data_IF_297899214346
#
_entry.id   IF_297899214346
#
_cell.length_a   1.000
_cell.length_b   1.000
_cell.length_c   1.000
_cell.angle_alpha   90.00
_cell.angle_beta   90.00
_cell.angle_gamma   90.00
#
_symmetry.space_group_name_H-M   'P 1'
#
loop_
_entity.id
_entity.type
_entity.pdbx_description
1 polymer ?
#
# COMPACT_ATOMS: atom_id res chain seq x y z
N UNK A 1 -4.88 -55.80 41.12
CA UNK A 1 -5.28 -55.96 39.85
C UNK A 1 -5.57 -54.57 39.65
N UNK A 2 -4.76 -54.01 38.71
CA UNK A 2 -4.56 -52.02 38.46
C UNK A 2 -5.32 -51.93 37.44
N UNK A 3 -6.21 -50.95 36.95
CA UNK A 3 -6.51 -51.21 35.60
C UNK A 3 -6.22 -49.79 35.30
N UNK A 4 -5.64 -50.23 34.07
CA UNK A 4 -4.86 -49.07 33.42
C UNK A 4 -5.55 -48.81 32.44
N UNK A 5 -6.26 -47.21 32.70
CA UNK A 5 -6.88 -46.59 31.49
C UNK A 5 -6.34 -46.06 30.21
N UNK A 6 -6.76 -46.74 29.34
CA UNK A 6 -5.47 -46.03 28.11
C UNK A 6 -6.71 -45.40 27.36
N UNK A 7 -6.10 -43.84 27.75
CA UNK A 7 -6.88 -42.67 26.96
C UNK A 7 -6.33 -42.13 25.67
N UNK A 8 -7.11 -42.97 24.45
CA UNK A 8 -6.92 -42.67 23.29
C UNK A 8 -7.02 -41.31 22.39
N UNK A 9 -6.10 -40.36 22.81
CA UNK A 9 -6.16 -38.97 22.16
C UNK A 9 -6.44 -39.12 21.03
N UNK A 10 -7.91 -38.49 20.32
CA UNK A 10 -7.64 -38.40 18.70
C UNK A 10 -7.01 -37.48 18.20
N UNK A 11 -6.12 -37.11 17.66
CA UNK A 11 -6.05 -35.88 16.62
C UNK A 11 -6.37 -35.63 15.79
N UNK A 12 -7.40 -35.29 15.53
CA UNK A 12 -8.32 -34.36 14.27
C UNK A 12 -7.14 -33.49 13.49
N UNK A 13 -6.81 -34.02 12.58
CA UNK A 13 -5.59 -33.29 12.04
C UNK A 13 -6.59 -32.65 10.45
N UNK A 14 -7.00 -31.31 11.02
CA UNK A 14 -7.68 -30.48 9.98
C UNK A 14 -7.13 -30.32 8.97
N UNK A 15 -6.64 -31.09 7.83
CA UNK A 15 -6.17 -31.21 6.42
C UNK A 15 -6.66 -29.77 5.50
N UNK A 16 -6.35 -28.56 5.88
CA UNK A 16 -6.95 -27.31 5.00
C UNK A 16 -6.86 -28.00 3.21
N UNK A 17 -8.17 -28.01 2.74
CA UNK A 17 -7.72 -28.06 1.12
C UNK A 17 -6.71 -27.42 0.54
N UNK A 18 -5.16 -27.88 0.53
CA UNK A 18 -4.46 -27.34 -0.50
C UNK A 18 -5.26 -27.24 -1.91
N UNK A 19 -5.42 -25.86 -2.33
CA UNK A 19 -6.42 -25.77 -3.84
C UNK A 19 -5.07 -25.55 -4.65
N UNK A 20 -5.43 -26.57 -5.65
CA UNK A 20 -4.28 -26.42 -6.79
C UNK A 20 -4.31 -24.93 -7.47
N UNK A 21 -2.97 -25.46 -7.36
CA UNK A 21 -2.65 -23.34 -8.15
C UNK A 21 -2.46 -23.40 -9.10
N UNK A 22 -3.45 -22.02 -9.54
CA UNK A 22 -3.87 -22.15 -11.37
C UNK A 22 -2.79 -21.83 -11.80
N UNK A 23 -2.73 -21.93 -13.21
CA UNK A 23 -1.85 -21.03 -14.11
C UNK A 23 -1.61 -19.84 -13.80
N UNK A 24 -2.44 -18.72 -13.83
CA UNK A 24 -2.43 -17.68 -13.56
C UNK A 24 -1.63 -17.20 -12.02
N UNK A 25 -2.14 -17.88 -11.10
CA UNK A 25 -1.43 -18.06 -9.98
C UNK A 25 0.47 -18.38 -9.82
N UNK A 26 0.79 -18.88 -11.20
CA UNK A 26 2.12 -19.13 -11.52
C UNK A 26 2.75 -17.86 -12.02
N UNK A 27 1.88 -17.42 -12.83
CA UNK A 27 1.97 -15.94 -14.12
C UNK A 27 1.94 -14.95 -12.93
N UNK A 28 0.93 -14.57 -12.25
CA UNK A 28 0.91 -13.16 -11.43
C UNK A 28 0.37 -14.21 -10.45
N UNK A 29 1.10 -13.64 -9.46
CA UNK A 29 0.61 -14.15 -8.08
C UNK A 29 -0.61 -13.50 -7.18
N UNK A 30 -0.13 -12.40 -7.27
CA UNK A 30 -0.97 -11.46 -6.58
C UNK A 30 -1.17 -10.25 -7.70
N UNK A 31 -2.77 -10.16 -7.77
CA UNK A 31 -3.88 -9.47 -8.61
C UNK A 31 -4.54 -9.02 -7.32
N UNK A 32 -4.10 -6.82 -7.42
CA UNK A 32 -4.24 -6.47 -6.23
C UNK A 32 -4.91 -5.06 -7.05
N UNK A 33 -5.76 -4.74 -6.16
CA UNK A 33 -6.42 -3.43 -6.18
C UNK A 33 -6.16 -2.55 -4.68
N UNK A 34 -5.97 -1.15 -4.84
CA UNK A 34 -5.81 -0.34 -3.91
C UNK A 34 -6.65 0.99 -4.53
N UNK A 35 -7.37 0.91 -3.18
CA UNK A 35 -8.29 2.77 -3.88
C UNK A 35 -7.98 2.99 -1.67
N UNK A 36 -9.02 4.25 -1.32
CA UNK A 36 -9.02 4.73 -0.32
C UNK A 36 -10.16 3.75 0.46
N UNK A 37 -10.61 4.03 1.33
CA UNK A 37 -11.51 2.65 2.21
C UNK A 37 -13.14 3.84 2.14
N UNK A 38 -13.76 3.26 1.95
CA UNK A 38 -15.34 3.92 1.60
C UNK A 38 -16.01 4.57 2.73
N UNK A 39 -16.26 5.20 2.57
CA UNK A 39 -16.95 6.10 4.01
C UNK A 39 -18.31 4.99 4.27
N UNK A 40 -18.84 5.44 5.18
CA UNK A 40 -19.88 4.60 5.92
C UNK A 40 -20.86 4.63 5.05
N UNK A 41 -21.53 5.58 4.95
CA UNK A 41 -22.19 5.94 3.39
C UNK A 41 -22.14 5.17 2.35
N UNK A 42 -20.98 4.32 1.50
CA UNK A 42 -20.26 4.11 0.98
C UNK A 42 -20.39 2.14 0.75
N UNK A 43 -19.96 1.89 1.81
CA UNK A 43 -20.09 0.98 2.44
C UNK A 43 -20.76 -0.41 1.45
N UNK A 44 -21.98 -0.58 1.67
CA UNK A 44 -23.06 -1.43 0.82
C UNK A 44 -22.19 -1.74 -0.49
N UNK A 45 -22.39 -0.73 -1.67
CA UNK A 45 -22.02 0.02 -2.80
C UNK A 45 -20.93 -0.76 -3.08
N UNK A 46 -19.59 -0.91 -1.70
CA UNK A 46 -18.19 -0.89 -2.14
C UNK A 46 -18.22 -2.64 -1.51
N UNK A 47 -19.32 -3.20 -0.84
CA UNK A 47 -19.46 -4.39 -0.51
C UNK A 47 -19.83 -5.01 -2.57
N UNK A 48 -20.61 -4.52 -2.53
CA UNK A 48 -21.46 -5.14 -4.48
C UNK A 48 -20.22 -4.95 -4.98
N UNK A 49 -19.14 -3.78 -5.43
CA UNK A 49 -18.23 -3.87 -6.37
C UNK A 49 -16.82 -5.29 -5.61
N UNK A 50 -17.15 -5.27 -4.69
CA UNK A 50 -15.94 -6.47 -4.10
C UNK A 50 -17.05 -8.16 -4.82
N UNK A 51 -18.04 -8.34 -4.91
CA UNK A 51 -18.70 -9.31 -5.16
C UNK A 51 -18.65 -9.60 -6.55
N UNK A 52 -18.98 -8.29 -7.05
CA UNK A 52 -19.49 -7.83 -8.46
C UNK A 52 -18.38 -7.92 -9.68
N UNK A 53 -17.34 -7.50 -9.05
CA UNK A 53 -16.34 -6.94 -10.07
C UNK A 53 -14.96 -7.51 -9.42
N UNK A 54 -14.69 -7.03 -8.56
CA UNK A 54 -13.36 -7.95 -7.76
C UNK A 54 -13.10 -9.36 -7.98
N UNK A 55 -13.67 -9.87 -7.30
CA UNK A 55 -13.70 -11.44 -7.25
C UNK A 55 -14.27 -12.35 -8.48
N UNK A 56 -15.03 -12.33 -9.64
CA UNK A 56 -15.24 -12.00 -11.21
C UNK A 56 -13.78 -12.49 -11.47
N UNK A 57 -13.09 -10.80 -11.77
CA UNK A 57 -11.99 -10.21 -12.00
C UNK A 57 -10.64 -11.69 -11.54
N UNK A 58 -10.75 -12.13 -10.45
CA UNK A 58 -9.83 -12.96 -10.02
C UNK A 58 -8.72 -12.32 -8.92
N UNK A 59 -9.12 -11.09 -8.70
CA UNK A 59 -8.62 -10.12 -7.73
C UNK A 59 -8.43 -11.10 -6.63
N UNK A 60 -7.12 -11.16 -5.86
CA UNK A 60 -6.65 -12.09 -4.83
C UNK A 60 -6.32 -10.67 -3.69
N UNK A 61 -5.89 -9.61 -4.03
CA UNK A 61 -5.57 -8.73 -2.82
C UNK A 61 -6.26 -7.14 -3.38
N UNK A 62 -6.61 -6.61 -1.79
CA UNK A 62 -7.28 -5.61 -2.19
C UNK A 62 -6.52 -4.76 -0.74
N UNK A 63 -6.08 -3.82 -1.07
CA UNK A 63 -5.32 -2.59 -0.24
C UNK A 63 -6.21 -1.36 -0.09
N UNK A 64 -6.90 -1.13 1.55
CA UNK A 64 -7.41 -0.41 1.87
C UNK A 64 -6.77 1.35 2.42
N UNK A 65 -6.72 2.31 1.48
CA UNK A 65 -6.05 3.13 1.97
C UNK A 65 -6.96 3.77 3.25
N UNK A 66 -6.74 3.53 4.86
CA UNK A 66 -7.48 3.70 5.48
C UNK A 66 -7.64 5.09 6.55
N UNK A 67 -5.84 5.40 6.83
CA UNK A 67 -5.52 6.85 7.20
C UNK A 67 -6.31 6.92 8.84
N UNK A 68 -7.04 7.89 8.66
CA UNK A 68 -8.03 7.74 10.17
C UNK A 68 -9.06 7.45 9.71
N UNK A 69 -9.52 6.97 8.42
CA UNK A 69 -11.14 6.82 8.44
C UNK A 69 -11.54 5.63 9.26
N UNK A 70 -11.21 5.26 10.54
CA UNK A 70 -11.94 3.65 11.14
C UNK A 70 -11.67 4.68 12.78
N UNK A 71 -12.37 4.45 13.49
CA UNK A 71 -13.01 5.08 14.60
C UNK A 71 -11.90 3.74 15.40
N UNK A 72 -10.74 4.73 15.38
CA UNK A 72 -9.83 3.98 16.51
C UNK A 72 -9.84 4.52 18.00
N UNK A 73 -9.79 2.74 18.91
CA UNK A 73 -9.96 3.06 20.01
C UNK A 73 -9.16 3.43 20.81
N UNK A 74 -7.53 3.41 20.35
CA UNK A 74 -6.34 3.50 21.07
C UNK A 74 -6.30 5.16 20.81
N UNK A 75 -6.53 5.96 19.98
CA UNK A 75 -6.23 6.77 19.30
C UNK A 75 -7.30 7.67 19.24
N UNK A 76 -8.60 7.67 19.84
CA UNK A 76 -9.89 8.59 19.39
C UNK A 76 -9.76 10.07 18.78
N UNK A 77 -8.54 10.53 19.04
CA UNK A 77 -8.57 11.94 19.10
C UNK A 77 -7.93 12.09 17.14
N UNK A 78 -7.47 11.02 16.60
CA UNK A 78 -6.66 11.00 15.38
C UNK A 78 -8.05 10.75 14.55
N UNK A 79 -9.30 10.59 14.72
CA UNK A 79 -10.18 9.84 13.99
C UNK A 79 -10.56 10.81 13.24
N UNK A 80 -11.16 10.86 11.96
CA UNK A 80 -11.89 11.46 11.13
C UNK A 80 -13.12 11.75 11.98
N UNK A 81 -13.76 12.54 11.22
CA UNK A 81 -15.47 12.94 11.35
C UNK A 81 -16.67 12.01 11.13
N UNK A 82 -15.78 11.62 10.24
CA UNK A 82 -16.45 10.11 9.66
C UNK A 82 -16.12 9.13 9.23
N UNK A 83 -16.18 8.35 10.15
CA UNK A 83 -14.77 7.15 10.22
C UNK A 83 -15.59 6.06 10.03
N UNK A 84 -15.18 4.71 9.68
CA UNK A 84 -15.79 3.03 9.57
C UNK A 84 -15.75 2.98 11.03
N UNK A 85 -17.03 2.25 11.39
CA UNK A 85 -16.54 1.69 12.91
C UNK A 85 -16.03 0.05 12.43
N UNK A 86 -15.95 -0.99 13.49
CA UNK A 86 -14.98 -2.13 13.75
C UNK A 86 -16.23 -2.69 13.53
N UNK A 87 -17.63 -2.57 13.22
CA UNK A 87 -18.73 -3.15 12.83
C UNK A 87 -18.81 -3.30 10.81
N UNK A 88 -18.58 -2.14 10.79
CA UNK A 88 -18.07 -2.11 9.22
C UNK A 88 -17.19 -2.69 8.71
N UNK A 89 -16.10 -2.55 8.93
CA UNK A 89 -14.95 -3.65 9.11
C UNK A 89 -14.75 -4.90 8.76
N UNK A 90 -15.77 -4.93 10.30
CA UNK A 90 -15.88 -6.65 9.55
C UNK A 90 -16.75 -6.98 8.59
N UNK A 91 -17.96 -6.36 8.23
CA UNK A 91 -18.68 -6.54 6.68
C UNK A 91 -17.36 -6.68 5.01
N UNK A 92 -16.62 -5.55 5.24
CA UNK A 92 -15.61 -5.69 4.56
C UNK A 92 -14.65 -6.88 4.50
N UNK A 93 -14.37 -7.20 5.80
CA UNK A 93 -13.18 -8.48 6.11
C UNK A 93 -14.52 -10.16 5.85
N UNK A 94 -15.27 -10.29 6.13
CA UNK A 94 -16.94 -11.20 5.57
C UNK A 94 -16.49 -11.11 3.73
N UNK A 95 -16.52 -9.98 3.43
CA UNK A 95 -16.44 -9.90 2.00
C UNK A 95 -15.67 -10.27 1.60
N UNK A 96 -14.41 -9.39 1.54
CA UNK A 96 -13.25 -10.41 1.19
C UNK A 96 -12.87 -11.91 1.63
N UNK A 97 -12.83 -12.24 2.60
CA UNK A 97 -13.00 -13.83 2.81
C UNK A 97 -13.82 -14.99 2.44
N UNK A 98 -15.22 -14.03 1.75
CA UNK A 98 -16.06 -14.97 1.38
C UNK A 98 -15.38 -15.24 -0.15
N UNK A 99 -14.43 -14.46 -1.00
CA UNK A 99 -13.82 -14.48 -2.22
C UNK A 99 -12.40 -14.64 -1.80
N UNK A 100 -11.87 -15.38 -1.23
CA UNK A 100 -10.57 -15.60 -0.40
C UNK A 100 -9.72 -13.88 -1.58
N UNK A 101 -9.88 -13.11 -0.97
CA UNK A 101 -9.38 -11.82 -0.94
C UNK A 101 -8.92 -11.13 0.14
N UNK A 102 -7.04 -11.52 -0.39
CA UNK A 102 -6.52 -10.29 1.54
C UNK A 102 -6.80 -9.43 1.42
N UNK A 103 -7.12 -8.96 2.61
CA UNK A 103 -7.51 -7.79 2.76
C UNK A 103 -6.20 -6.96 3.39
N UNK A 104 -5.80 -5.72 3.04
CA UNK A 104 -4.47 -4.86 4.05
C UNK A 104 -4.75 -3.68 4.05
N UNK A 105 -4.83 -3.64 5.06
CA UNK A 105 -4.99 -1.88 5.87
C UNK A 105 -3.70 -1.26 5.27
N UNK A 106 -3.86 0.09 4.78
CA UNK A 106 -2.88 1.36 4.67
C UNK A 106 -3.07 2.11 5.37
N UNK A 107 -2.58 2.97 6.31
CA UNK A 107 -1.50 4.46 6.84
C UNK A 107 -0.82 4.35 6.31
N UNK A 108 -0.51 5.70 5.82
CA UNK A 108 0.22 6.50 5.85
C UNK A 108 0.91 6.84 6.66
N UNK A 109 2.31 6.46 7.05
CA UNK A 109 3.46 6.21 8.03
C UNK A 109 4.73 7.63 7.00
N UNK A 110 5.36 7.91 8.12
CA UNK A 110 6.30 8.59 7.78
C UNK A 110 5.99 10.02 6.53
N UNK A 111 5.49 9.85 5.87
CA UNK A 111 5.43 11.26 4.95
C UNK A 111 3.93 11.02 4.69
N UNK A 112 3.31 12.09 3.85
CA UNK A 112 1.80 12.56 3.77
C UNK A 112 1.59 13.11 5.09
N UNK A 113 2.11 13.46 5.97
CA UNK A 113 1.61 14.32 7.09
C UNK A 113 0.70 15.38 7.39
N UNK A 114 0.62 15.86 5.77
CA UNK A 114 0.10 16.88 4.97
C UNK A 114 -0.55 16.78 3.53
N UNK A 115 -1.76 17.54 3.65
CA UNK A 115 -2.15 17.62 2.01
C UNK A 115 -2.85 19.22 1.70
N UNK A 116 -1.82 19.33 0.21
CA UNK A 116 -2.22 20.71 0.06
C UNK A 116 -1.39 22.00 1.21
N UNK A 117 -3.16 22.80 1.37
CA UNK A 117 -2.65 23.62 2.89
C UNK A 117 -2.73 23.12 4.14
N UNK A 118 -2.85 21.88 4.39
CA UNK A 118 -3.96 21.39 5.16
C UNK A 118 -3.06 20.25 6.02
N UNK A 119 -2.15 20.40 7.46
CA UNK A 119 -1.70 19.23 8.10
C UNK A 119 -2.68 18.30 8.29
N UNK A 120 -2.19 17.14 8.54
CA UNK A 120 -3.04 16.29 8.49
C UNK A 120 -3.33 15.46 10.26
N UNK A 121 -4.10 14.61 10.50
CA UNK A 121 -4.16 14.34 12.10
C UNK A 121 -3.37 14.08 12.89
N UNK A 122 -2.29 13.24 12.36
CA UNK A 122 -1.02 13.32 13.45
C UNK A 122 -0.47 14.54 13.47
N UNK A 123 0.25 15.15 12.96
CA UNK A 123 0.66 16.37 13.23
C UNK A 123 -0.01 17.09 13.89
N UNK A 124 -1.30 17.51 13.60
CA UNK A 124 -2.35 18.01 14.26
C UNK A 124 -2.38 18.23 15.71
N UNK A 125 -2.65 16.85 15.83
CA UNK A 125 -2.64 16.65 17.63
C UNK A 125 -0.98 16.77 17.97
N UNK A 126 -0.11 15.86 17.63
CA UNK A 126 0.30 16.13 17.80
C UNK A 126 2.13 16.89 17.48
N UNK A 127 1.43 18.08 17.25
CA UNK A 127 2.75 18.63 16.60
C UNK A 127 4.27 18.97 16.64
N UNK A 128 4.51 18.42 18.27
CA UNK A 128 6.08 18.14 18.14
C UNK A 128 6.78 17.09 17.56
N UNK A 129 5.64 15.89 16.50
CA UNK A 129 6.45 14.77 16.42
C UNK A 129 7.05 15.66 14.54
N UNK A 130 6.32 16.77 14.23
CA UNK A 130 6.35 17.36 12.57
C UNK A 130 7.78 17.37 12.54
N UNK A 131 8.46 16.97 11.46
CA UNK A 131 10.46 16.67 11.56
C UNK A 131 10.82 18.57 10.52
N UNK A 132 9.61 19.23 10.14
CA UNK A 132 9.50 20.43 9.92
C UNK A 132 8.76 21.60 10.83
N UNK A 133 9.05 21.47 12.05
CA UNK A 133 7.96 22.69 12.69
C UNK A 133 8.35 24.04 12.43
N UNK A 134 9.48 24.32 11.54
CA UNK A 134 9.73 26.03 11.62
C UNK A 134 8.88 26.28 10.02
N UNK A 135 8.46 25.38 9.27
CA UNK A 135 7.69 25.45 7.88
C UNK A 135 6.43 25.31 8.56
N UNK A 136 5.83 26.73 7.84
CA UNK A 136 4.12 26.76 7.78
C UNK A 136 3.61 26.45 6.71
N UNK A 137 2.66 25.72 6.59
CA UNK A 137 2.20 25.31 5.06
C UNK A 137 1.32 26.61 4.84
N UNK A 138 1.57 26.31 3.08
CA UNK A 138 0.98 28.01 2.69
C UNK A 138 -0.69 28.24 3.34
N UNK A 139 -1.19 29.53 2.79
CA UNK A 139 -2.32 29.65 2.98
C UNK A 139 -3.44 28.82 1.90
N UNK A 140 -2.52 28.91 0.63
CA UNK A 140 -3.46 28.86 -0.64
C UNK A 140 -2.27 27.74 -1.17
N UNK A 141 -2.37 26.30 -1.56
CA UNK A 141 -2.10 25.64 -1.86
C UNK A 141 -1.77 25.80 -3.86
N UNK A 142 -0.46 25.57 -4.77
CA UNK A 142 -0.25 25.96 -5.65
C UNK A 142 0.46 24.90 -6.17
N UNK A 143 -0.60 24.72 -7.56
CA UNK A 143 0.22 23.70 -8.78
C UNK A 143 0.66 23.84 -9.49
N UNK A 144 1.88 23.44 -10.12
CA UNK A 144 2.41 22.35 -9.26
C UNK A 144 3.52 23.64 -8.18
N UNK A 145 3.62 22.47 -6.91
CA UNK A 145 4.74 22.71 -5.86
C UNK A 145 5.88 22.05 -6.02
N UNK A 146 7.34 22.61 -6.45
CA UNK A 146 8.64 22.23 -6.22
C UNK A 146 8.88 21.71 -5.13
N UNK A 147 8.64 22.30 -4.44
CA UNK A 147 9.13 22.29 -2.59
C UNK A 147 8.27 20.89 -2.05
N UNK A 148 7.57 20.17 -2.37
CA UNK A 148 6.58 19.30 -2.10
C UNK A 148 6.01 19.11 -1.00
N UNK A 149 6.03 20.81 -0.33
CA UNK A 149 5.55 20.72 0.85
C UNK A 149 4.49 20.09 1.55
N UNK A 150 3.40 19.88 0.87
CA UNK A 150 2.01 19.62 0.68
C UNK A 150 2.22 17.97 1.61
N UNK A 151 3.46 17.69 1.25
CA UNK A 151 3.90 16.01 2.02
C UNK A 151 4.69 16.31 3.26
N UNK A 152 3.92 16.65 4.29
CA UNK A 152 5.04 16.88 5.82
C UNK A 152 5.33 15.38 6.34
N UNK A 153 6.52 15.36 6.93
CA UNK A 153 6.49 13.96 7.41
C UNK A 153 6.57 13.98 9.38
N UNK A 154 6.38 13.17 9.54
CA UNK A 154 6.64 13.03 11.13
C UNK A 154 8.48 12.61 11.08
N UNK A 155 9.27 13.35 12.70
CA UNK A 155 10.37 12.66 13.18
C UNK A 155 10.83 11.30 13.24
N UNK A 156 11.37 10.52 12.43
CA UNK A 156 11.41 9.01 12.82
C UNK A 156 12.10 9.06 14.21
N UNK A 157 12.91 9.98 14.49
CA UNK A 157 13.85 9.83 15.80
C UNK A 157 12.86 10.73 16.76
N UNK A 158 11.59 11.22 16.78
CA UNK A 158 10.58 11.59 18.16
C UNK A 158 11.02 10.48 19.04
N UNK A 159 10.86 10.03 20.16
CA UNK A 159 11.05 9.37 21.49
C UNK A 159 9.44 8.80 22.27
N UNK A 160 8.43 9.64 21.09
CA UNK A 160 7.13 9.20 21.45
C UNK A 160 6.30 8.98 19.86
N UNK A 161 7.02 9.23 18.56
CA UNK A 161 5.93 8.72 17.49
C UNK A 161 5.63 7.34 17.22
N UNK A 162 6.75 6.69 17.43
CA UNK A 162 6.52 5.24 17.67
C UNK A 162 5.12 4.40 18.09
N UNK A 163 4.90 4.87 19.68
CA UNK A 163 3.96 4.47 20.40
C UNK A 163 2.72 4.74 20.00
N UNK A 164 2.44 6.15 19.17
CA UNK A 164 0.97 6.59 18.80
C UNK A 164 1.04 5.78 17.56
N UNK A 165 1.66 5.71 16.49
CA UNK A 165 1.76 4.96 15.22
C UNK A 165 1.87 3.48 15.39
N UNK A 166 2.20 2.68 16.09
CA UNK A 166 2.37 1.51 16.27
C UNK A 166 0.84 1.06 16.84
N UNK A 167 0.13 1.49 17.87
CA UNK A 167 -1.08 1.76 18.62
C UNK A 167 -1.83 1.16 17.56
N UNK A 168 -1.66 2.27 16.37
CA UNK A 168 -3.21 2.69 15.47
C UNK A 168 -2.49 1.45 14.19
N UNK A 169 -1.05 1.00 13.94
CA UNK A 169 -1.22 -0.39 13.49
C UNK A 169 -1.59 -1.49 14.00
N UNK A 170 -1.36 -1.75 15.18
CA UNK A 170 -1.96 -3.21 15.84
C UNK A 170 -3.42 -2.85 15.62
N UNK A 171 -3.88 -1.53 16.22
CA UNK A 171 -5.53 -2.28 15.98
C UNK A 171 -6.18 -2.38 14.41
N UNK A 172 -5.93 -1.39 13.57
CA UNK A 172 -6.39 -1.85 12.24
C UNK A 172 -5.95 -3.22 12.11
N UNK A 173 -4.96 -3.87 11.96
CA UNK A 173 -4.38 -4.94 11.43
C UNK A 173 -5.34 -5.91 12.71
N UNK A 174 -5.60 -5.80 13.46
CA UNK A 174 -6.31 -6.78 14.61
C UNK A 174 -7.86 -6.65 14.25
N UNK A 175 -8.28 -5.55 13.30
CA UNK A 175 -9.65 -5.52 12.98
C UNK A 175 -9.75 -5.81 11.34
N UNK A 176 -8.88 -5.57 10.45
CA UNK A 176 -8.78 -6.25 9.41
C UNK A 176 -8.62 -7.75 9.55
N UNK A 177 -8.04 -8.36 10.41
CA UNK A 177 -7.61 -9.84 10.39
C UNK A 177 -6.58 -9.86 9.55
N UNK A 178 -5.51 -9.14 9.10
CA UNK A 178 -4.47 -9.52 8.32
C UNK A 178 -3.21 -9.72 8.62
N UNK A 179 -2.68 -10.40 8.19
CA UNK A 179 -1.20 -10.72 8.23
C UNK A 179 0.13 -9.99 7.43
N UNK A 180 -0.75 -8.94 6.80
CA UNK A 180 0.29 -7.88 6.34
C UNK A 180 -0.05 -6.24 6.71
N UNK A 181 0.34 -5.11 6.67
CA UNK A 181 0.15 -3.77 6.41
C UNK A 181 0.27 -2.93 5.40
N UNK A 182 0.34 -2.02 4.87
CA UNK A 182 0.77 -0.91 4.09
C UNK A 182 0.97 0.12 4.88
N UNK A 183 2.86 0.88 4.77
CA UNK A 183 2.84 1.75 5.44
C UNK A 183 3.04 3.24 4.89
N UNK A 184 2.66 3.01 3.44
CA UNK A 184 2.76 4.09 2.69
C UNK A 184 4.14 4.82 2.32
N UNK A 185 4.49 5.50 2.94
CA UNK A 185 5.86 5.51 3.08
C UNK A 185 6.47 6.28 1.60
N UNK A 186 5.88 6.65 1.01
CA UNK A 186 6.12 7.47 -0.64
C UNK A 186 6.15 8.93 -0.19
N UNK A 187 6.27 9.29 -1.09
CA UNK A 187 6.71 11.17 -1.53
C UNK A 187 7.53 11.86 0.02
N UNK A 188 8.41 10.70 0.39
CA UNK A 188 8.74 11.55 1.94
C UNK A 188 10.02 12.46 1.37
N UNK A 189 9.81 13.96 1.37
CA UNK A 189 10.50 14.84 0.37
C UNK A 189 11.01 15.50 2.16
N UNK A 190 10.37 15.07 2.99
CA UNK A 190 11.19 15.87 4.62
C UNK A 190 11.83 15.01 5.75
N UNK A 191 13.20 14.55 5.30
CA UNK A 191 13.81 13.70 6.42
C UNK A 191 15.19 14.43 6.81
N UNK A 192 15.56 14.25 8.00
CA UNK A 192 16.99 14.71 8.00
C UNK A 192 16.50 16.31 7.87
N UNK A 193 16.36 16.98 8.22
CA UNK A 193 15.61 18.58 7.98
C UNK A 193 16.59 18.91 8.91
N UNK A 194 17.63 20.32 8.35
CA UNK A 194 18.69 20.92 9.02
C UNK A 194 17.88 21.51 10.42
N UNK A 195 17.09 21.78 10.55
CA UNK A 195 16.19 22.44 11.32
C UNK A 195 15.59 21.56 12.29
N UNK A 196 15.60 20.17 12.39
CA UNK A 196 15.07 19.20 13.29
C UNK A 196 15.81 18.91 14.12
N UNK A 197 15.47 19.25 15.84
CA UNK A 197 16.60 19.29 16.63
C UNK A 197 17.11 17.73 16.72
N UNK A 198 16.21 16.14 15.78
CA UNK A 198 16.78 14.88 16.25
C UNK A 198 17.49 14.54 15.02
N UNK A 199 16.73 14.88 13.80
CA UNK A 199 17.13 14.45 12.55
C UNK A 199 18.21 15.43 12.28
N UNK A 200 18.88 16.45 12.00
CA UNK A 200 20.00 17.20 11.75
C UNK A 200 21.10 16.77 11.45
N UNK A 201 21.76 16.66 10.62
CA UNK A 201 22.71 16.47 9.78
C UNK A 201 22.92 14.79 9.53
N UNK A 202 21.91 14.31 10.20
CA UNK A 202 21.93 12.70 10.09
C UNK A 202 21.56 12.26 8.52
N UNK A 203 22.55 11.25 8.16
CA UNK A 203 22.31 10.63 6.68
C UNK A 203 20.46 10.36 6.65
N UNK A 204 20.48 11.18 5.35
CA UNK A 204 18.41 10.48 4.94
C UNK A 204 18.44 9.23 4.68
N UNK A 205 19.56 8.57 4.00
CA UNK A 205 18.87 6.76 3.77
C UNK A 205 18.92 5.60 5.02
N UNK A 206 20.10 6.48 5.74
CA UNK A 206 20.10 5.61 7.25
C UNK A 206 18.51 6.09 8.25
N UNK A 207 18.29 7.01 8.11
CA UNK A 207 16.81 7.44 8.61
C UNK A 207 15.57 6.86 8.32
N UNK A 208 15.37 6.69 6.76
CA UNK A 208 14.29 5.99 5.79
C UNK A 208 14.76 4.61 6.41
N UNK A 209 16.01 4.03 5.86
CA UNK A 209 15.79 2.69 6.30
C UNK A 209 15.54 2.43 7.75
N UNK A 210 16.29 3.21 8.57
CA UNK A 210 15.99 2.74 10.19
C UNK A 210 14.66 3.05 10.52
N UNK A 211 13.36 3.85 9.64
CA UNK A 211 11.95 3.89 9.91
C UNK A 211 11.55 2.72 9.19
N UNK A 212 11.80 1.82 8.09
CA UNK A 212 11.32 0.72 7.36
C UNK A 212 11.67 -0.04 8.51
N UNK A 213 13.07 -0.02 8.90
CA UNK A 213 13.10 -1.29 9.59
C UNK A 213 12.63 -1.77 11.24
N UNK A 214 12.15 -0.09 12.08
CA UNK A 214 11.49 0.12 12.97
C UNK A 214 10.04 -0.91 12.90
N UNK A 215 9.23 -0.49 11.63
CA UNK A 215 7.83 -0.82 11.51
C UNK A 215 7.82 -1.83 10.77
N UNK A 216 8.85 -2.69 10.08
CA UNK A 216 8.91 -4.11 9.89
C UNK A 216 9.28 -5.16 11.25
N UNK A 217 10.17 -4.58 11.74
CA UNK A 217 10.23 -5.41 13.46
C UNK A 217 9.05 -5.33 14.43
N UNK A 218 8.04 -4.41 14.43
CA UNK A 218 6.84 -4.34 15.01
C UNK A 218 6.19 -5.26 14.27
N UNK A 219 5.89 -5.08 13.38
CA UNK A 219 4.78 -6.15 12.40
C UNK A 219 5.12 -7.68 12.62
N UNK A 220 6.50 -7.80 12.74
CA UNK A 220 6.39 -9.13 12.58
C UNK A 220 6.94 -10.00 13.96
N UNK A 221 6.51 -8.65 14.66
CA UNK A 221 6.12 -9.48 16.54
C UNK A 221 5.17 -10.11 16.51
N UNK A 222 3.85 -9.93 15.06
CA UNK A 222 2.71 -10.77 15.11
C UNK A 222 2.26 -11.41 13.94
N UNK A 223 3.92 -11.25 13.26
CA UNK A 223 4.04 -12.57 12.15
C UNK A 223 3.79 -12.03 10.57
N UNK A 224 2.79 -10.15 10.81
CA UNK A 224 2.87 -9.66 10.25
C UNK A 224 3.61 -8.99 8.89
N UNK A 225 3.74 -8.72 7.53
CA UNK A 225 4.23 -8.62 6.35
C UNK A 225 4.36 -7.22 6.46
N UNK A 226 5.36 -6.22 5.81
CA UNK A 226 5.48 -5.12 5.13
C UNK A 226 5.16 -4.51 4.26
N UNK A 227 4.39 -4.10 3.69
CA UNK A 227 4.38 -3.67 2.56
C UNK A 227 4.17 -1.63 2.00
N UNK A 228 5.22 -1.12 1.14
CA UNK A 228 5.23 0.17 1.03
C UNK A 228 5.21 0.15 -0.39
N UNK A 229 5.54 1.66 -0.29
CA UNK A 229 5.89 2.58 -1.77
C UNK A 229 6.91 2.37 -2.45
N UNK A 230 7.45 2.21 -3.43
CA UNK A 230 9.03 2.18 -3.59
C UNK A 230 9.69 3.43 -4.30
N UNK A 231 9.14 4.69 -4.13
CA UNK A 231 9.63 5.77 -5.12
C UNK A 231 10.91 6.48 -4.33
N UNK A 232 10.95 6.43 -2.70
CA UNK A 232 12.28 6.64 -2.38
C UNK A 232 13.17 5.66 -1.82
N UNK A 233 12.85 4.80 -2.78
CA UNK A 233 14.08 3.49 -3.51
C UNK A 233 14.62 4.04 -4.41
N UNK A 234 14.24 4.90 -5.38
CA UNK A 234 14.24 5.18 -6.79
C UNK A 234 15.72 6.39 -6.51
N UNK A 235 16.60 6.45 -6.89
CA UNK A 235 17.39 8.15 -7.56
C UNK A 235 16.64 8.37 -8.47
N UNK A 236 15.56 9.68 -8.69
CA UNK A 236 14.96 10.20 -9.29
C UNK A 236 15.75 11.13 -10.23
N UNK A 237 17.04 11.56 -9.68
CA UNK A 237 18.47 12.52 -10.36
C UNK A 237 18.98 11.56 -11.60
N UNK A 238 19.28 10.16 -11.27
CA UNK A 238 20.19 9.76 -12.40
C UNK A 238 18.91 8.86 -13.23
N UNK A 239 17.86 8.60 -12.75
CA UNK A 239 16.98 7.76 -13.44
C UNK A 239 15.91 8.76 -14.98
N UNK A 240 15.63 10.05 -13.72
CA UNK A 240 15.54 11.40 -14.99
C UNK A 240 13.71 10.48 -15.15
N UNK A 241 13.07 9.83 -13.54
CA UNK A 241 11.87 10.07 -13.94
C UNK A 241 10.92 10.81 -13.17
N UNK A 242 11.79 11.54 -11.84
CA UNK A 242 10.85 13.10 -11.26
C UNK A 242 10.86 12.78 -10.29
N UNK A 243 10.75 14.05 -9.36
CA UNK A 243 11.07 14.00 -7.78
C UNK A 243 9.74 13.14 -7.22
N UNK A 244 8.35 13.30 -8.01
CA UNK A 244 7.42 12.34 -7.19
C UNK A 244 7.39 11.14 -7.02
N UNK A 245 7.58 10.39 -8.58
CA UNK A 245 8.44 9.16 -8.26
C UNK A 245 9.71 8.37 -8.28
N UNK A 246 10.57 9.26 -7.66
CA UNK A 246 12.11 9.28 -7.31
C UNK A 246 12.20 9.86 -6.24
N UNK A 247 13.49 9.74 -5.57
CA UNK A 247 14.03 10.30 -4.17
C UNK A 247 15.11 11.45 -5.00
N UNK A 248 14.52 12.51 -4.78
CA UNK A 248 15.66 13.62 -4.73
C UNK A 248 16.38 14.12 -3.54
N UNK A 249 16.68 13.66 -2.69
CA UNK A 249 16.95 14.21 -0.81
C UNK A 249 17.77 12.94 -0.94
N UNK A 250 18.35 12.09 -1.66
CA UNK A 250 19.39 10.78 -1.09
C UNK A 250 18.60 9.59 -0.36
N UNK A 251 17.70 9.82 -0.21
CA UNK A 251 16.60 8.31 0.15
C UNK A 251 16.97 7.27 -0.37
N UNK A 252 16.72 7.03 -1.72
CA UNK A 252 16.85 6.24 -2.31
C UNK A 252 18.19 4.96 -1.95
N UNK A 253 18.79 5.41 -1.14
CA UNK A 253 20.39 4.66 -1.02
C UNK A 253 19.94 3.64 -0.19
N UNK A 254 18.82 4.06 0.36
CA UNK A 254 18.32 2.93 1.76
C UNK A 254 17.91 1.80 1.05
N UNK A 255 17.70 1.69 -0.02
CA UNK A 255 17.30 0.04 -0.99
C UNK A 255 18.44 -0.97 0.00
N UNK A 256 19.52 -0.42 -0.05
CA UNK A 256 20.72 -1.83 0.12
C UNK A 256 20.90 -1.69 1.61
N UNK A 257 20.26 -1.14 2.73
CA UNK A 257 20.07 -1.02 4.25
C UNK A 257 18.95 -1.39 4.45
N UNK A 258 17.33 -1.45 4.20
CA UNK A 258 16.28 -1.95 4.05
C UNK A 258 16.54 -3.73 4.43
N UNK A 259 15.70 -4.02 5.28
CA UNK A 259 15.05 -5.73 5.48
C UNK A 259 14.21 -6.31 3.98
N UNK A 260 15.17 -7.50 3.61
CA UNK A 260 14.39 -7.81 2.32
C UNK A 260 13.02 -8.57 2.15
N UNK A 261 12.64 -8.58 3.10
CA UNK A 261 11.65 -9.60 3.49
C UNK A 261 10.05 -8.32 3.21
N UNK A 262 10.05 -7.15 2.80
CA UNK A 262 9.63 -6.10 2.54
C UNK A 262 9.25 -6.28 0.98
N UNK A 263 7.75 -5.93 1.21
CA UNK A 263 6.75 -6.13 -0.08
C UNK A 263 6.91 -4.54 -0.81
N UNK A 264 7.03 -4.26 -1.61
CA UNK A 264 7.71 -3.17 -2.41
C UNK A 264 6.50 -3.26 -3.83
N UNK A 265 5.32 -1.98 -3.32
CA UNK A 265 4.68 -1.18 -4.33
C UNK A 265 5.33 -0.25 -5.57
N UNK A 266 5.71 -0.74 -6.59
CA UNK A 266 6.05 -0.02 -7.91
C UNK A 266 5.45 1.15 -8.56
N UNK A 267 5.49 2.26 -8.34
CA UNK A 267 4.34 2.95 -9.22
C UNK A 267 5.21 3.47 -10.01
N UNK A 268 4.34 3.89 -11.43
CA UNK A 268 4.88 5.17 -12.08
C UNK A 268 3.63 4.97 -13.52
N UNK A 269 3.47 5.79 -13.33
CA UNK A 269 1.71 6.54 -14.41
C UNK A 269 1.91 7.12 -15.33
N UNK A 270 3.37 8.04 -15.63
CA UNK A 270 3.70 8.50 -17.02
C UNK A 270 3.55 7.67 -18.14
N UNK A 271 4.83 6.72 -17.69
CA UNK A 271 5.68 5.58 -18.44
C UNK A 271 5.44 4.29 -18.18
N UNK A 272 5.72 3.38 -18.51
CA UNK A 272 5.62 1.55 -18.22
C UNK A 272 7.08 1.54 -18.12
N UNK A 273 7.84 2.35 -16.81
CA UNK A 273 9.00 2.18 -16.23
C UNK A 273 9.56 0.67 -15.92
N UNK A 274 10.50 0.41 -16.23
CA UNK A 274 11.15 -0.99 -15.73
C UNK A 274 11.50 -1.15 -14.76
N UNK A 275 10.97 -0.50 -13.70
CA UNK A 275 11.81 -0.14 -12.19
C UNK A 275 11.20 -1.82 -11.53
N UNK A 276 10.70 -2.23 -11.68
CA UNK A 276 10.20 -3.63 -10.97
C UNK A 276 11.89 -4.43 -11.08
N UNK A 277 12.55 -4.15 -11.97
CA UNK A 277 13.81 -5.30 -12.58
C UNK A 277 14.91 -4.54 -11.26
N UNK A 278 14.45 -3.27 -10.76
CA UNK A 278 16.03 -2.90 -10.35
C UNK A 278 15.65 -3.62 -8.50
N UNK A 279 14.10 -3.36 -8.61
CA UNK A 279 13.47 -3.92 -7.04
C UNK A 279 14.31 -5.42 -6.79
N UNK A 280 14.05 -6.18 -7.63
CA UNK A 280 14.23 -7.40 -7.70
C UNK A 280 15.40 -8.00 -7.63
N UNK A 281 16.84 -7.24 -8.43
CA UNK A 281 18.00 -7.72 -8.60
C UNK A 281 18.38 -6.65 -6.83
N UNK A 282 17.76 -6.08 -6.04
CA UNK A 282 18.05 -5.59 -5.13
C UNK A 282 17.97 -6.23 -3.89
N UNK A 283 17.39 -7.71 -4.48
CA UNK A 283 16.37 -8.31 -3.43
C UNK A 283 15.22 -8.78 -2.49
N UNK A 284 14.63 -7.62 -3.48
CA UNK A 284 13.02 -7.42 -2.79
C UNK A 284 12.22 -7.47 -3.76
N UNK A 285 10.93 -8.22 -2.87
CA UNK A 285 9.81 -8.73 -4.03
C UNK A 285 8.80 -7.90 -4.12
N UNK A 286 8.22 -7.46 -5.51
CA UNK A 286 7.81 -6.01 -5.70
C UNK A 286 6.52 -6.84 -7.11
N UNK A 287 5.89 -5.91 -6.49
CA UNK A 287 4.31 -5.25 -8.11
C UNK A 287 4.37 -4.43 -8.35
N UNK A 288 4.13 -4.44 -9.51
CA UNK A 288 3.60 -2.95 -10.56
C UNK A 288 2.50 -2.52 -10.18
N UNK A 289 2.80 -0.90 -10.37
CA UNK A 289 1.43 -0.27 -9.87
C UNK A 289 0.72 0.32 -10.65
N UNK A 290 -0.29 0.16 -11.57
CA UNK A 290 -0.46 1.25 -12.79
C UNK A 290 -1.78 2.16 -12.13
N UNK A 291 -1.91 3.25 -12.46
CA UNK A 291 -2.96 3.85 -12.09
C UNK A 291 -4.85 4.81 -13.17
N UNK A 292 -4.19 5.24 -14.19
CA UNK A 292 -5.32 5.40 -15.21
C UNK A 292 -5.14 5.60 -16.56
N UNK A 293 -4.21 4.99 -16.98
CA UNK A 293 -3.32 4.90 -18.49
C UNK A 293 -3.96 3.62 -19.10
N UNK A 294 -4.53 3.27 -19.73
CA UNK A 294 -5.21 1.85 -19.74
C UNK A 294 -3.69 1.46 -20.54
N UNK A 295 -3.75 1.62 -21.54
CA UNK A 295 -2.02 1.01 -22.13
C UNK A 295 -1.00 0.98 -21.35
N UNK A 296 -0.70 1.52 -20.72
CA UNK A 296 0.54 1.47 -19.62
C UNK A 296 0.13 0.29 -18.63
N UNK A 297 -1.41 -0.22 -18.41
CA UNK A 297 -1.20 -1.20 -17.75
C UNK A 297 -1.12 -2.21 -17.77
N UNK A 298 -1.86 -2.53 -19.38
CA UNK A 298 -1.51 -3.54 -20.03
C UNK A 298 -0.13 -3.88 -20.26
N UNK A 299 0.97 -2.75 -20.81
CA UNK A 299 2.14 -2.81 -20.81
C UNK A 299 3.06 -3.17 -20.02
N UNK A 300 2.68 -3.18 -18.77
CA UNK A 300 3.29 -2.97 -16.91
C UNK A 300 2.75 -4.65 -17.21
N UNK A 301 1.65 -5.57 -17.34
CA UNK A 301 1.37 -6.26 -16.89
C UNK A 301 2.09 -7.40 -18.04
N UNK A 302 2.38 -7.09 -19.50
CA UNK A 302 2.78 -7.74 -19.88
C UNK A 302 5.12 -7.74 -19.46
N UNK A 303 4.85 -7.02 -19.44
CA UNK A 303 6.37 -7.34 -18.78
C UNK A 303 6.42 -7.86 -17.45
N UNK A 304 5.82 -7.56 -16.56
CA UNK A 304 5.96 -8.47 -15.23
C UNK A 304 5.80 -9.90 -15.32
N UNK A 305 4.41 -10.14 -16.43
CA UNK A 305 4.88 -12.12 -16.97
C UNK A 305 5.98 -12.48 -17.88
N UNK A 306 6.31 -11.46 -18.45
CA UNK A 306 7.96 -11.45 -19.41
C UNK A 306 9.20 -11.74 -18.46
N UNK A 307 9.61 -10.47 -17.16
CA UNK A 307 10.32 -10.84 -16.28
C UNK A 307 10.38 -12.48 -15.35
N UNK A 308 9.03 -12.88 -14.84
CA UNK A 308 8.82 -14.43 -14.57
C UNK A 308 9.31 -14.76 -14.95
N UNK A 309 8.92 -15.11 -16.69
CA UNK A 309 9.23 -16.32 -17.36
C UNK A 309 10.94 -16.36 -17.37
N UNK A 310 11.72 -15.04 -17.52
CA UNK A 310 13.01 -14.61 -18.54
C UNK A 310 14.04 -14.76 -17.18
N UNK A 311 13.89 -15.01 -15.98
CA UNK A 311 14.52 -14.77 -15.18
C UNK A 311 15.06 -15.88 -14.58
N UNK A 312 16.09 -16.22 -13.73
CA UNK A 312 16.49 -16.88 -12.49
C UNK A 312 15.04 -17.62 -11.64
N UNK A 313 15.20 -18.61 -11.54
CA UNK A 313 14.25 -18.99 -9.97
C UNK A 313 13.89 -18.42 -8.97
N UNK A 314 15.35 -18.22 -8.60
CA UNK A 314 15.20 -16.85 -7.47
C UNK A 314 14.35 -15.64 -7.48
N UNK A 315 14.93 -14.80 -9.21
CA UNK A 315 14.43 -13.93 -9.56
C UNK A 315 13.03 -13.80 -9.38
N UNK A 316 12.60 -15.06 -9.92
CA UNK A 316 10.99 -15.23 -10.62
C UNK A 316 9.92 -14.74 -9.16
N UNK A 317 10.46 -15.49 -8.10
CA UNK A 317 9.91 -15.32 -6.58
C UNK A 317 10.00 -14.25 -6.38
N UNK A 318 10.43 -13.08 -6.72
CA UNK A 318 10.82 -11.42 -6.39
C UNK A 318 9.26 -10.52 -7.38
N UNK A 319 9.14 -11.33 -8.24
CA UNK A 319 8.28 -10.31 -9.29
C UNK A 319 6.51 -11.22 -9.23
N UNK A 320 6.26 -10.50 -8.11
CA UNK A 320 4.43 -11.07 -7.50
C UNK A 320 3.80 -10.69 -7.90
N UNK A 321 3.36 -9.33 -9.00
CA UNK A 321 2.14 -9.61 -9.99
C UNK A 321 1.92 -8.07 -9.96
N UNK A 322 0.38 -7.64 -10.03
CA UNK A 322 0.41 -6.44 -10.47
C UNK A 322 -1.04 -5.82 -9.24
N UNK A 323 -0.86 -4.42 -9.37
CA UNK A 323 -2.13 -3.72 -8.59
C UNK A 323 -2.67 -2.68 -8.88
N UNK A 324 -3.57 -2.62 -9.49
CA UNK A 324 -4.11 -1.03 -9.75
C UNK A 324 -4.38 -0.01 -8.49
N UNK A 325 -3.68 1.06 -8.76
CA UNK A 325 -3.84 2.30 -7.98
C UNK A 325 -4.75 2.87 -8.07
N UNK A 326 -5.85 3.59 -7.08
CA UNK A 326 -7.30 4.59 -7.06
C UNK A 326 -6.95 5.37 -6.25
N UNK A 327 -6.14 6.85 -6.85
CA UNK A 327 -6.01 7.80 -5.77
C UNK A 327 -7.59 8.58 -5.36
N UNK A 328 -8.59 8.70 -6.26
CA UNK A 328 -9.76 8.96 -5.46
C UNK A 328 -10.30 8.52 -4.51
N UNK A 329 -11.58 8.93 -3.61
CA UNK A 329 -12.06 8.11 -2.79
C UNK A 329 -12.72 6.50 -3.66
N UNK A 330 -13.42 5.76 -2.94
CA UNK A 330 -14.32 5.19 -3.20
C UNK A 330 -15.60 4.97 -3.82
N UNK A 331 -16.20 6.27 -3.60
CA UNK A 331 -17.27 7.07 -4.08
C UNK A 331 -17.57 7.63 -5.38
N UNK A 332 -16.04 8.29 -5.43
CA UNK A 332 -16.15 9.13 -6.91
C UNK A 332 -15.67 7.94 -7.39
N UNK A 333 -14.99 6.73 -7.58
CA UNK A 333 -14.10 5.83 -8.21
C UNK A 333 -15.75 4.72 -8.81
N UNK A 334 -16.68 4.30 -7.84
CA UNK A 334 -17.93 3.25 -7.87
C UNK A 334 -18.62 4.37 -9.10
N UNK A 335 -18.87 5.69 -8.77
CA UNK A 335 -19.64 6.58 -9.49
C UNK A 335 -18.85 6.86 -11.12
N UNK A 336 -17.72 6.39 -11.25
CA UNK A 336 -17.52 7.00 -12.67
C UNK A 336 -17.30 5.02 -13.24
N UNK A 337 -16.92 4.34 -12.30
CA UNK A 337 -16.91 2.58 -12.95
C UNK A 337 -18.56 2.21 -13.54
N UNK A 338 -19.51 3.07 -12.82
CA UNK A 338 -21.26 2.72 -13.21
C UNK A 338 -21.44 4.18 -14.04
N UNK A 339 -20.96 4.97 -14.50
CA UNK A 339 -20.86 5.79 -15.41
C UNK A 339 -22.49 6.84 -14.61
N UNK A 340 -22.12 7.25 -13.70
CA UNK A 340 -22.86 7.99 -13.26
C UNK A 340 -21.95 9.34 -13.61
N UNK A 341 -20.54 9.60 -13.22
CA UNK A 341 -20.16 11.00 -13.44
C UNK A 341 -19.11 10.65 -14.36
N UNK A 342 -18.94 10.60 -15.31
CA UNK A 342 -18.12 10.58 -16.60
C UNK A 342 -17.59 12.03 -17.10
N UNK A 343 -15.96 12.14 -16.26
CA UNK A 343 -15.67 13.32 -17.04
C UNK A 343 -15.25 13.14 -18.38
N UNK A 344 -15.97 14.26 -18.94
CA UNK A 344 -15.38 14.29 -20.68
C UNK A 344 -13.71 15.08 -20.73
N UNK A 345 -13.29 15.25 -19.38
CA UNK A 345 -11.80 15.96 -19.96
C UNK A 345 -10.78 15.03 -19.71
N UNK A 346 -11.24 13.96 -19.07
CA UNK A 346 -9.88 12.72 -19.17
C UNK A 346 -10.27 12.10 -20.37
N UNK A 347 -10.92 11.63 -21.24
CA UNK A 347 -10.76 10.93 -22.64
C UNK A 347 -10.80 9.48 -21.91
N UNK A 348 -10.18 8.58 -22.67
CA UNK A 348 -9.74 7.36 -22.05
C UNK A 348 -8.87 7.24 -20.80
N UNK A 349 -8.23 8.03 -20.39
CA UNK A 349 -7.64 8.19 -19.36
C UNK A 349 -7.92 7.93 -17.74
N UNK A 350 -8.75 6.96 -17.62
CA UNK A 350 -9.37 6.96 -16.16
C UNK A 350 -9.08 6.18 -15.52
N UNK A 351 -9.42 5.80 -14.33
CA UNK A 351 -8.94 4.98 -13.69
C UNK A 351 -9.73 4.02 -13.61
N UNK A 352 -11.15 3.95 -13.94
CA UNK A 352 -12.28 2.57 -14.56
C UNK A 352 -11.73 2.21 -15.59
N UNK A 353 -11.47 3.02 -16.78
CA UNK A 353 -10.83 2.10 -17.71
C UNK A 353 -9.45 1.82 -17.37
N UNK A 354 -8.72 2.17 -16.82
CA UNK A 354 -7.61 1.37 -16.65
C UNK A 354 -7.78 -0.25 -15.87
N UNK A 355 -8.83 -0.13 -14.83
CA UNK A 355 -9.14 -1.21 -14.28
C UNK A 355 -9.86 -2.33 -15.35
N UNK A 356 -10.62 -1.73 -16.35
CA UNK A 356 -11.03 -2.39 -17.22
C UNK A 356 -9.89 -3.33 -18.00
N UNK A 357 -9.12 -2.74 -18.43
CA UNK A 357 -8.32 -3.06 -18.94
C UNK A 357 -7.07 -3.58 -18.82
N UNK A 358 -6.67 -3.26 -17.33
CA UNK A 358 -5.79 -4.22 -16.56
C UNK A 358 -6.48 -5.80 -16.32
N UNK A 359 -7.67 -5.95 -15.83
CA UNK A 359 -8.16 -7.31 -15.43
C UNK A 359 -8.17 -7.90 -16.55
N UNK A 360 -8.80 -7.38 -17.55
CA UNK A 360 -9.26 -7.84 -18.82
C UNK A 360 -7.83 -8.73 -20.04
N UNK A 361 -6.17 -8.21 -19.64
CA UNK A 361 -5.64 -8.45 -19.51
C UNK A 361 -5.08 -9.79 -19.01
N UNK A 362 -5.72 -9.60 -17.87
CA UNK A 362 -5.25 -10.16 -16.91
C UNK A 362 -5.96 -11.79 -16.96
N UNK A 363 -6.77 -11.55 -17.25
CA UNK A 363 -7.92 -12.70 -17.88
C UNK A 363 -7.67 -13.06 -18.83
N UNK A 364 -6.48 -12.81 -19.98
CA UNK A 364 -6.46 -13.25 -20.95
C UNK A 364 -5.21 -15.03 -20.99
N UNK A 365 -4.31 -14.19 -19.74
CA UNK A 365 -3.52 -14.85 -19.53
C UNK A 365 -3.97 -16.35 -18.96
N UNK A 366 -4.89 -16.69 -18.22
CA UNK A 366 -5.52 -16.99 -17.83
C UNK A 366 -6.58 -18.10 -18.46
N UNK A 367 -6.96 -17.43 -19.47
CA UNK A 367 -7.53 -18.65 -20.68
C UNK A 367 -6.68 -18.99 -22.13
N UNK A 368 -5.54 -18.59 -21.97
CA UNK A 368 -4.86 -19.19 -22.86
C UNK A 368 -3.96 -21.01 -22.45
N UNK A 369 -4.55 -21.38 -23.46
CA UNK A 369 -4.01 -22.58 -23.22
C UNK A 369 -2.38 -22.87 -23.20
#
# INVERSE_FOLDING_TARGET
>A
MARINLLLCLLFLVVAPVRAQTKLDSLLPIRGFCIAAPLPKQLDSFIQFINDELAPRQVNTLILRVDYNYQFDSHPELRDSIALSKREVKKLVKACQKHNIRLIPQINLLGHQSWASKVGNLLRVYPDFDETPSVKMPEKYVWPNEDGLYCKSYCPLHPGVHAVVFDLVDEICDVFETDAFHAGLDEVFYIGHDKCPRCSGRDKAELFAGEVTQIRNHLALKNRKLWMWGDRLIDGKTTGIGMWEGSFNNTHRAIDLIPKDVMICDWHYERPDQTAVYFAIKGLSVITCPWRKPGFAVTQTQDMVRFRKSVTPIMKERFQGMMQTVWSGAGPFLDEFYGKNVSTEAGENTPSNCFKALYDEIGKLGATN
#
